data_IF_060483263326
#
_entry.id   IF_060483263326
#
_cell.length_a   1.000
_cell.length_b   1.000
_cell.length_c   1.000
_cell.angle_alpha   90.00
_cell.angle_beta   90.00
_cell.angle_gamma   90.00
#
_symmetry.space_group_name_H-M   'P 1'
#
loop_
_entity.id
_entity.type
_entity.pdbx_description
1 polymer ?
#
# COMPACT_ATOMS: atom_id res chain seq x y z
N UNK A 1 5.25 -37.30 -6.88
CA UNK A 1 6.40 -36.94 -8.67
C UNK A 1 7.76 -36.55 -8.31
N UNK A 2 8.68 -36.46 -8.42
CA UNK A 2 9.22 -35.73 -7.81
C UNK A 2 9.56 -34.51 -8.40
N UNK A 3 10.64 -33.41 -8.09
CA UNK A 3 10.88 -31.80 -8.65
C UNK A 3 11.81 -32.54 -9.75
N UNK A 4 11.72 -31.29 -10.51
CA UNK A 4 12.88 -31.49 -12.11
C UNK A 4 13.88 -31.24 -11.20
N UNK A 5 15.22 -31.75 -12.26
CA UNK A 5 16.25 -31.68 -11.68
C UNK A 5 16.90 -30.15 -11.61
N UNK A 6 16.21 -29.49 -12.50
CA UNK A 6 16.65 -28.08 -12.64
C UNK A 6 16.40 -27.12 -11.62
N UNK A 7 15.53 -27.94 -10.47
CA UNK A 7 15.15 -27.27 -9.63
C UNK A 7 16.35 -26.29 -8.28
N UNK A 8 16.48 -25.36 -8.15
CA UNK A 8 17.36 -25.14 -7.05
C UNK A 8 17.38 -25.89 -6.07
N UNK A 9 18.27 -26.58 -5.56
CA UNK A 9 17.93 -27.39 -4.36
C UNK A 9 17.03 -28.00 -4.14
N UNK A 10 16.46 -28.64 -5.33
CA UNK A 10 15.29 -29.67 -5.56
C UNK A 10 14.22 -29.05 -4.84
N UNK A 11 13.82 -27.45 -4.85
CA UNK A 11 12.82 -26.86 -4.56
C UNK A 11 11.77 -26.63 -5.39
N UNK A 12 10.65 -27.41 -5.36
CA UNK A 12 9.35 -27.17 -6.59
C UNK A 12 7.86 -27.01 -5.75
N UNK A 13 7.32 -26.87 -6.31
CA UNK A 13 5.59 -26.31 -5.78
C UNK A 13 4.72 -27.63 -6.51
N UNK A 14 5.84 -28.36 -7.80
CA UNK A 14 4.99 -29.45 -8.33
C UNK A 14 5.62 -29.82 -9.57
N UNK A 15 5.05 -31.04 -10.09
CA UNK A 15 5.91 -31.77 -11.16
C UNK A 15 6.28 -30.34 -11.89
N UNK A 16 7.22 -30.79 -12.92
CA UNK A 16 7.73 -29.91 -14.53
C UNK A 16 8.52 -28.63 -13.89
N UNK A 17 9.64 -28.03 -14.77
CA UNK A 17 10.46 -27.18 -14.82
C UNK A 17 9.95 -25.76 -14.10
N UNK A 18 8.09 -25.25 -14.67
CA UNK A 18 7.71 -24.64 -14.36
C UNK A 18 7.07 -24.06 -13.16
N UNK A 19 7.32 -25.23 -12.70
CA UNK A 19 7.11 -25.46 -11.13
C UNK A 19 8.09 -25.23 -10.01
N UNK A 20 9.76 -25.30 -10.46
CA UNK A 20 10.76 -25.07 -9.58
C UNK A 20 10.05 -23.67 -9.23
N UNK A 21 10.83 -23.51 -7.83
CA UNK A 21 10.87 -22.13 -6.91
C UNK A 21 11.73 -21.24 -7.68
N UNK A 22 11.02 -20.08 -8.10
CA UNK A 22 12.22 -18.90 -8.33
C UNK A 22 12.65 -18.10 -6.88
N UNK A 23 13.63 -18.32 -7.02
CA UNK A 23 14.72 -17.15 -5.82
C UNK A 23 14.89 -16.04 -6.35
N UNK A 24 14.51 -15.39 -5.63
CA UNK A 24 15.11 -13.70 -5.29
C UNK A 24 15.09 -13.03 -4.40
N UNK A 25 15.80 -13.52 -3.47
CA UNK A 25 16.51 -13.09 -2.12
C UNK A 25 17.17 -13.75 -1.72
N UNK A 26 17.30 -15.29 -1.80
CA UNK A 26 18.14 -15.72 -0.62
C UNK A 26 19.62 -16.33 -1.80
N UNK A 27 19.65 -15.36 -3.05
CA UNK A 27 20.76 -15.91 -4.23
C UNK A 27 21.36 -14.39 -4.61
N UNK A 28 20.53 -13.46 -4.04
CA UNK A 28 21.20 -12.04 -4.00
C UNK A 28 22.40 -11.87 -3.69
N UNK A 29 23.27 -10.50 -4.39
CA UNK A 29 24.73 -10.26 -4.22
C UNK A 29 24.26 -9.32 -2.80
N UNK A 30 25.36 -9.28 -2.01
CA UNK A 30 25.43 -8.70 -0.78
C UNK A 30 24.87 -7.11 -0.90
N UNK A 31 25.40 -6.43 -1.65
CA UNK A 31 25.05 -5.21 -2.07
C UNK A 31 23.60 -4.84 -2.16
N UNK A 32 22.98 -6.15 -2.58
CA UNK A 32 21.36 -5.62 -3.11
C UNK A 32 20.24 -5.38 -1.88
N UNK A 33 19.76 -4.44 -1.74
CA UNK A 33 19.33 -3.59 -0.67
C UNK A 33 17.54 -4.70 -0.24
N UNK A 34 17.44 -5.63 -0.94
CA UNK A 34 16.18 -6.19 -0.99
C UNK A 34 15.94 -7.54 -2.42
N UNK A 35 15.07 -7.37 -3.26
CA UNK A 35 14.79 -8.52 -4.10
C UNK A 35 16.24 -8.64 -5.42
N UNK A 36 16.29 -9.64 -6.55
CA UNK A 36 17.02 -9.65 -7.34
C UNK A 36 16.48 -10.38 -8.56
N UNK A 37 17.17 -10.10 -9.25
CA UNK A 37 17.07 -11.31 -10.93
C UNK A 37 17.86 -12.72 -10.83
N UNK A 38 18.80 -12.08 -10.43
CA UNK A 38 20.35 -13.39 -10.65
C UNK A 38 20.97 -12.61 -9.12
N UNK A 39 22.21 -13.63 -9.39
CA UNK A 39 23.54 -13.65 -8.47
C UNK A 39 24.11 -12.67 -8.61
N UNK A 40 24.21 -11.65 -9.80
CA UNK A 40 25.39 -10.44 -10.34
C UNK A 40 24.77 -9.41 -9.18
N UNK A 41 26.19 -8.79 -8.55
CA UNK A 41 25.28 -7.00 -8.23
C UNK A 41 24.57 -5.88 -9.59
N UNK A 42 24.57 -6.67 -10.91
CA UNK A 42 23.76 -5.87 -11.55
C UNK A 42 22.58 -6.15 -11.92
N UNK A 43 21.95 -7.51 -10.70
CA UNK A 43 20.54 -7.91 -10.83
C UNK A 43 19.77 -7.59 -9.47
N UNK A 44 20.21 -6.59 -9.19
CA UNK A 44 19.54 -6.34 -7.42
C UNK A 44 18.17 -5.09 -8.34
N UNK A 45 16.65 -5.44 -7.72
CA UNK A 45 15.73 -4.68 -8.45
C UNK A 45 15.98 -3.38 -7.18
N UNK A 46 14.49 -2.55 -7.78
CA UNK A 46 14.86 -1.69 -6.91
C UNK A 46 14.24 -1.69 -5.31
N UNK A 47 14.35 -0.99 -4.79
CA UNK A 47 14.22 -0.93 -3.37
C UNK A 47 12.28 -1.08 -2.90
N UNK A 48 12.26 -0.73 -3.83
CA UNK A 48 10.36 -0.44 -3.60
C UNK A 48 9.58 -1.55 -4.52
N UNK A 49 10.68 -2.89 -4.76
CA UNK A 49 9.81 -3.89 -5.62
C UNK A 49 9.47 -5.13 -4.13
N UNK A 50 8.15 -5.56 -4.63
CA UNK A 50 8.06 -6.98 -4.13
C UNK A 50 8.23 -8.34 -5.05
N UNK A 51 8.46 -9.38 -4.52
CA UNK A 51 8.61 -10.66 -5.19
C UNK A 51 9.41 -10.53 -6.01
N UNK A 52 10.05 -9.70 -6.72
CA UNK A 52 11.08 -9.72 -7.76
C UNK A 52 10.73 -8.51 -8.93
N UNK A 53 11.48 -8.94 -9.73
CA UNK A 53 11.76 -7.87 -10.91
C UNK A 53 11.93 -7.70 -12.13
N UNK A 54 11.75 -7.06 -13.10
CA UNK A 54 11.91 -7.40 -14.85
C UNK A 54 13.33 -6.56 -15.28
N UNK A 55 14.02 -5.34 -14.22
CA UNK A 55 14.86 -5.03 -14.82
C UNK A 55 15.72 -3.65 -13.09
N UNK A 56 15.85 -2.84 -13.18
CA UNK A 56 16.47 -2.21 -11.46
C UNK A 56 15.87 -1.12 -11.39
N UNK A 57 14.35 -0.70 -11.93
CA UNK A 57 13.99 0.71 -11.64
C UNK A 57 12.83 0.30 -11.37
N UNK A 58 11.88 1.33 -10.67
CA UNK A 58 10.82 1.65 -9.57
C UNK A 58 10.11 1.23 -10.92
N UNK A 59 9.86 1.32 -11.91
CA UNK A 59 9.02 0.65 -13.15
C UNK A 59 8.73 -0.63 -13.88
N UNK A 60 9.84 -1.39 -12.78
CA UNK A 60 10.14 -2.51 -13.25
C UNK A 60 9.85 -3.88 -12.41
N UNK A 61 9.68 -3.37 -11.50
CA UNK A 61 8.65 -4.16 -10.10
C UNK A 61 7.44 -5.10 -10.55
N UNK A 62 8.20 -6.41 -10.42
CA UNK A 62 6.65 -6.98 -10.59
C UNK A 62 5.60 -6.89 -9.69
N UNK A 63 5.82 -6.45 -8.40
CA UNK A 63 4.64 -5.76 -7.82
C UNK A 63 5.15 -5.05 -6.57
N UNK A 64 4.52 -3.76 -6.21
CA UNK A 64 5.11 -2.49 -5.47
C UNK A 64 5.09 -2.95 -3.53
N UNK A 65 6.32 -3.04 -3.45
CA UNK A 65 6.11 -3.20 -1.78
C UNK A 65 5.23 -2.34 -0.75
N UNK A 66 4.88 -1.19 -0.90
CA UNK A 66 4.53 -0.36 -0.71
C UNK A 66 3.33 0.32 -1.31
N UNK A 67 3.57 1.45 -2.26
CA UNK A 67 2.40 1.86 -3.30
C UNK A 67 2.82 1.70 -4.77
N UNK A 68 1.35 1.59 -5.51
CA UNK A 68 1.60 1.73 -6.72
C UNK A 68 0.82 3.23 -7.49
N UNK A 69 1.69 3.61 -8.29
CA UNK A 69 1.61 5.16 -8.65
C UNK A 69 1.86 4.92 -10.23
N UNK A 70 0.73 4.88 -10.64
CA UNK A 70 0.41 4.33 -12.32
C UNK A 70 1.44 2.74 -12.46
N UNK A 71 2.41 2.91 -13.26
CA UNK A 71 3.44 2.22 -13.39
C UNK A 71 4.65 2.15 -12.49
N UNK A 72 4.77 3.18 -11.89
CA UNK A 72 6.14 2.78 -10.87
C UNK A 72 5.23 2.39 -9.35
N UNK A 73 6.66 1.91 -8.52
CA UNK A 73 5.95 1.43 -7.12
C UNK A 73 7.07 2.39 -6.30
N UNK A 74 6.20 3.09 -5.31
CA UNK A 74 6.86 4.50 -4.73
C UNK A 74 6.65 3.84 -3.20
N UNK A 75 7.43 4.56 -2.31
CA UNK A 75 7.43 4.51 -0.93
C UNK A 75 6.29 5.22 -0.06
N UNK A 76 6.01 6.04 -0.72
CA UNK A 76 4.91 6.96 -0.42
C UNK A 76 3.93 7.74 -1.56
N UNK A 77 2.52 8.23 -1.55
CA UNK A 77 2.10 8.50 -2.70
C UNK A 77 2.47 10.37 -2.87
N UNK A 78 2.44 10.77 -4.08
CA UNK A 78 2.77 12.29 -3.89
C UNK A 78 1.85 13.18 -3.45
N UNK A 79 2.68 13.63 -2.00
CA UNK A 79 1.84 14.48 -0.79
C UNK A 79 1.21 15.58 -1.86
N UNK A 80 -0.15 15.64 -1.46
CA UNK A 80 -0.86 16.84 -1.71
C UNK A 80 -0.41 18.65 -1.52
N UNK A 81 0.73 18.58 -0.52
CA UNK A 81 1.11 19.80 -0.75
C UNK A 81 2.43 19.57 0.09
N UNK A 82 3.15 20.50 -0.74
CA UNK A 82 4.75 20.58 -0.92
C UNK A 82 5.25 22.10 -0.29
N UNK A 83 6.45 21.47 0.95
CA UNK A 83 6.67 22.68 1.41
C UNK A 83 7.62 23.32 0.77
N UNK A 84 7.39 24.72 0.45
CA UNK A 84 8.20 25.77 0.35
C UNK A 84 9.42 26.44 1.05
N UNK A 85 10.49 25.99 0.20
CA UNK A 85 11.31 26.70 1.45
C UNK A 85 12.20 27.98 1.05
N UNK A 86 11.84 28.90 0.46
CA UNK A 86 11.99 30.22 0.10
C UNK A 86 10.93 31.01 0.80
N UNK A 87 9.27 30.62 0.47
CA UNK A 87 7.95 31.15 1.27
C UNK A 87 8.30 31.04 2.82
N UNK A 88 8.76 29.82 3.19
CA UNK A 88 8.49 29.01 4.17
C UNK A 88 6.84 28.71 4.38
N UNK A 89 6.23 28.10 3.28
CA UNK A 89 4.98 27.76 3.71
C UNK A 89 4.60 26.72 2.63
N UNK A 90 2.97 25.90 2.78
CA UNK A 90 2.87 24.50 2.36
C UNK A 90 2.32 25.77 1.14
N UNK A 91 2.71 24.53 -0.06
CA UNK A 91 1.71 24.78 -1.25
C UNK A 91 1.58 23.95 -2.10
N UNK A 92 0.34 24.11 -3.12
CA UNK A 92 -0.68 22.75 -3.83
C UNK A 92 0.54 21.69 -4.35
N UNK A 93 0.97 21.22 -4.41
CA UNK A 93 0.98 19.70 -5.14
C UNK A 93 0.46 19.66 -6.52
N UNK A 94 0.71 20.25 -7.99
CA UNK A 94 -0.16 19.16 -8.73
C UNK A 94 0.05 18.21 -9.04
N UNK A 95 1.14 17.28 -9.09
CA UNK A 95 1.28 16.44 -8.75
C UNK A 95 0.53 15.35 -7.47
N UNK A 96 -0.06 15.88 -6.73
CA UNK A 96 -0.45 15.60 -5.55
C UNK A 96 -1.53 14.24 -5.49
N UNK A 97 -1.35 12.94 -5.19
CA UNK A 97 -2.33 11.84 -5.23
C UNK A 97 -2.72 11.62 -3.88
N UNK A 98 -3.90 11.08 -3.47
CA UNK A 98 -4.50 10.33 -2.24
C UNK A 98 -4.32 8.70 -2.73
N UNK A 99 -3.75 8.06 -1.30
CA UNK A 99 -3.87 6.62 -0.97
C UNK A 99 -4.74 6.24 -0.96
N UNK A 100 -5.08 5.15 -1.78
CA UNK A 100 -5.89 4.34 -1.63
C UNK A 100 -5.59 2.73 -1.72
N UNK A 101 -6.18 2.36 -0.67
CA UNK A 101 -5.12 1.12 -0.22
C UNK A 101 -3.74 1.24 -0.53
N UNK A 102 -2.62 -0.01 -1.47
CA UNK A 102 -2.06 0.33 -2.43
C UNK A 102 -1.68 0.97 -3.25
N UNK A 103 -2.15 1.89 -3.29
CA UNK A 103 -2.08 2.45 -5.14
C UNK A 103 -2.35 3.51 -4.50
N UNK A 104 -1.48 4.92 -5.50
CA UNK A 104 -2.18 6.38 -5.30
C UNK A 104 -3.14 6.40 -6.85
N UNK A 105 -4.26 8.14 -6.59
CA UNK A 105 -4.65 8.16 -6.81
C UNK A 105 -4.87 9.27 -6.89
N UNK A 106 -5.84 10.13 -8.38
CA UNK A 106 -6.05 11.53 -8.26
C UNK A 106 -7.19 12.18 -7.71
N UNK A 107 -7.98 11.29 -7.45
CA UNK A 107 -9.59 11.79 -6.54
C UNK A 107 -10.20 9.82 -6.00
N UNK A 108 -10.28 10.36 -4.53
CA UNK A 108 -10.88 9.08 -4.46
C UNK A 108 -12.08 8.87 -4.40
N UNK A 109 -12.62 6.92 -4.41
CA UNK A 109 -14.08 6.86 -5.07
C UNK A 109 -14.94 7.30 -4.17
N UNK A 110 -16.00 8.14 -4.70
CA UNK A 110 -17.38 8.56 -3.98
C UNK A 110 -17.64 7.86 -2.75
N UNK A 111 -17.86 6.76 -2.40
CA UNK A 111 -18.12 6.11 -1.20
C UNK A 111 -16.79 6.45 -0.31
N UNK A 112 -15.79 6.78 -0.43
CA UNK A 112 -14.46 7.08 0.63
C UNK A 112 -14.15 8.41 1.06
N UNK A 113 -14.04 8.98 1.85
CA UNK A 113 -13.82 9.99 2.78
C UNK A 113 -12.51 9.77 2.86
N UNK A 114 -12.21 11.35 2.56
CA UNK A 114 -10.27 12.13 2.56
C UNK A 114 -9.44 12.55 3.75
N UNK A 115 -8.48 11.64 4.35
CA UNK A 115 -7.95 12.47 5.46
C UNK A 115 -7.10 13.60 4.68
N UNK A 116 -7.24 14.08 6.04
CA UNK A 116 -5.60 15.27 6.42
C UNK A 116 -4.10 14.93 5.80
N UNK A 117 -3.96 14.01 5.83
CA UNK A 117 -2.61 12.86 5.55
C UNK A 117 -2.82 12.56 3.85
N UNK A 118 -3.82 13.09 3.31
CA UNK A 118 -4.14 12.47 1.59
C UNK A 118 -4.29 10.89 1.44
N UNK A 119 -5.34 10.22 2.12
CA UNK A 119 -5.77 9.00 2.01
C UNK A 119 -7.52 8.83 2.11
N UNK A 120 -7.66 7.95 1.37
CA UNK A 120 -9.02 7.65 1.17
C UNK A 120 -9.78 6.39 2.17
N UNK A 121 -10.51 6.56 3.62
CA UNK A 121 -10.57 5.82 4.19
C UNK A 121 -12.45 5.31 4.19
N UNK A 122 -12.87 4.34 4.92
CA UNK A 122 -13.95 4.34 4.99
C UNK A 122 -14.91 4.68 6.08
N UNK A 123 -14.20 5.24 6.92
CA UNK A 123 -14.75 6.01 7.94
C UNK A 123 -14.11 7.30 8.50
N UNK A 124 -13.87 8.28 9.48
CA UNK A 124 -13.07 8.66 10.11
C UNK A 124 -12.82 8.24 11.28
N UNK A 125 -11.87 8.81 11.71
CA UNK A 125 -11.10 8.42 13.08
C UNK A 125 -12.14 9.52 14.48
N UNK A 126 -11.93 8.29 15.49
CA UNK A 126 -13.09 8.98 16.83
C UNK A 126 -12.96 10.05 17.23
N UNK A 127 -11.66 10.79 16.62
CA UNK A 127 -11.46 12.28 16.77
C UNK A 127 -11.92 13.52 16.34
N UNK A 128 -12.42 12.64 14.90
CA UNK A 128 -13.02 13.38 13.77
C UNK A 128 -14.46 13.15 13.11
N UNK A 129 -15.02 14.09 12.02
CA UNK A 129 -16.20 13.54 11.76
C UNK A 129 -16.16 14.00 10.14
N UNK A 130 -17.10 13.24 9.60
CA UNK A 130 -17.30 13.59 8.10
C UNK A 130 -18.12 14.97 7.72
N UNK A 131 -17.56 15.34 7.22
CA UNK A 131 -18.22 16.76 5.96
C UNK A 131 -18.24 17.09 4.61
N UNK A 132 -18.45 17.56 3.84
CA UNK A 132 -18.83 17.75 2.54
C UNK A 132 -18.19 18.51 2.12
N UNK A 133 -17.29 18.95 1.68
CA UNK A 133 -16.66 20.06 1.22
C UNK A 133 -15.98 20.58 -0.01
N UNK A 134 -16.82 21.40 -1.29
CA UNK A 134 -16.73 21.41 -2.33
C UNK A 134 -17.17 20.01 -3.26
N UNK A 135 -17.96 18.95 -2.97
CA UNK A 135 -18.34 17.81 -3.55
C UNK A 135 -16.93 16.84 -3.25
N UNK A 136 -16.17 17.08 -2.40
CA UNK A 136 -15.27 16.05 -1.62
C UNK A 136 -15.52 15.44 -0.31
N UNK A 137 -16.02 14.59 0.46
CA UNK A 137 -16.00 13.99 1.53
C UNK A 137 -14.36 13.92 2.34
N UNK A 138 -14.34 14.70 3.39
CA UNK A 138 -13.52 14.97 4.11
C UNK A 138 -13.36 14.72 5.84
N UNK A 139 -12.58 14.58 6.33
CA UNK A 139 -12.63 14.28 7.70
C UNK A 139 -11.63 15.70 8.28
N UNK A 140 -12.83 16.15 9.36
CA UNK A 140 -12.53 17.19 10.09
C UNK A 140 -12.41 16.83 11.58
N UNK A 141 -11.33 17.28 12.21
CA UNK A 141 -10.91 17.35 14.08
C UNK A 141 -12.61 17.34 14.36
N UNK A 142 -13.33 17.42 15.43
CA UNK A 142 -14.48 17.44 16.39
C UNK A 142 -13.76 18.14 17.34
N UNK A 143 -14.53 19.91 17.24
CA UNK A 143 -14.84 20.83 18.20
C UNK A 143 -15.12 19.67 19.69
N UNK A 144 -14.12 19.92 20.81
CA UNK A 144 -14.51 18.70 21.95
C UNK A 144 -14.66 17.99 21.41
N UNK A 145 -15.73 17.03 22.39
CA UNK A 145 -15.93 15.90 22.22
C UNK A 145 -17.05 15.18 20.75
N UNK A 146 -15.95 14.42 20.30
CA UNK A 146 -17.18 13.80 18.87
C UNK A 146 -18.32 13.26 19.69
N UNK A 147 -19.36 13.00 18.90
CA UNK A 147 -21.03 12.59 18.90
C UNK A 147 -20.14 10.88 18.43
N UNK A 148 -20.86 10.32 19.74
CA UNK A 148 -20.59 8.69 19.53
C UNK A 148 -21.05 8.07 18.13
N UNK A 149 -19.85 7.45 17.65
CA UNK A 149 -19.88 6.26 16.24
C UNK A 149 -19.88 4.93 16.80
N UNK A 150 -20.71 4.48 16.42
CA UNK A 150 -20.15 2.66 17.13
C UNK A 150 -19.48 1.98 15.54
N UNK A 151 -18.80 0.90 16.05
CA UNK A 151 -18.67 0.12 14.69
C UNK A 151 -19.59 -1.09 14.64
N UNK A 152 -19.35 -0.83 13.20
CA UNK A 152 -20.53 -2.54 12.46
C UNK A 152 -20.21 -3.50 13.10
N UNK A 153 -20.76 -4.62 12.90
CA UNK A 153 -20.47 -6.20 13.37
C UNK A 153 -19.73 -6.72 12.36
N UNK A 154 -18.28 -7.16 12.65
CA UNK A 154 -17.11 -8.09 11.86
C UNK A 154 -15.83 -6.51 11.72
N UNK A 155 -16.04 -5.38 12.46
CA UNK A 155 -15.10 -4.29 13.06
C UNK A 155 -14.99 -4.15 14.55
N UNK A 156 -13.51 -4.12 14.60
CA UNK A 156 -13.32 -3.76 15.45
C UNK A 156 -13.52 -4.50 16.77
N UNK A 157 -14.19 -4.02 17.96
CA UNK A 157 -14.92 -5.46 18.96
C UNK A 157 -15.49 -6.66 18.46
N UNK A 158 -16.62 -6.12 17.66
CA UNK A 158 -17.06 -7.01 17.00
C UNK A 158 -16.60 -8.03 16.07
N UNK A 159 -14.94 -7.85 15.62
CA UNK A 159 -14.46 -8.56 14.52
C UNK A 159 -14.73 -10.25 14.37
N UNK A 160 -15.18 -11.02 15.02
CA UNK A 160 -15.61 -12.09 15.41
C UNK A 160 -17.09 -12.73 15.85
N UNK A 161 -17.70 -11.44 15.88
CA UNK A 161 -19.10 -11.36 16.19
C UNK A 161 -19.95 -11.41 14.25
N UNK A 162 -20.94 -12.69 14.58
CA UNK A 162 -21.61 -12.87 13.23
C UNK A 162 -22.97 -12.13 13.40
N UNK A 163 -23.33 -11.76 14.22
CA UNK A 163 -24.52 -11.03 14.25
C UNK A 163 -24.63 -10.00 15.63
N UNK A 164 -25.77 -9.58 15.63
CA UNK A 164 -26.19 -9.01 16.78
C UNK A 164 -26.92 -9.70 17.36
N UNK A 165 -26.96 -9.57 19.24
CA UNK A 165 -27.22 -10.50 20.04
C UNK A 165 -27.10 -9.75 21.06
N UNK A 166 -27.94 -10.90 22.39
CA UNK A 166 -28.44 -10.31 23.65
C UNK A 166 -26.32 -9.98 24.50
N UNK A 167 -25.71 -9.86 24.26
CA UNK A 167 -24.34 -9.55 24.18
C UNK A 167 -23.54 -8.66 24.10
N UNK A 168 -24.11 -8.04 22.86
CA UNK A 168 -23.59 -6.76 22.25
C UNK A 168 -24.63 -5.75 21.77
N UNK A 169 -25.87 -5.52 22.66
CA UNK A 169 -26.39 -4.29 22.76
C UNK A 169 -26.94 -3.71 23.66
#
# INVERSE_FOLDING_TARGET
QKCDPSCPNGSCWGPGKENCQKLTKIICAQQCSGRCRGRSPSDCCHNQCAAGCTGPRESDCLVCRKFRDETTCKDTCPPLMLYNPTTYQMDVNPEGKYSFGATCVKKCPRNYVVTDHGSCVRACSSDSYEVEEDGVRKCKKCEGPCRKVCNGIGIGEFKDTLSINATNI
#
